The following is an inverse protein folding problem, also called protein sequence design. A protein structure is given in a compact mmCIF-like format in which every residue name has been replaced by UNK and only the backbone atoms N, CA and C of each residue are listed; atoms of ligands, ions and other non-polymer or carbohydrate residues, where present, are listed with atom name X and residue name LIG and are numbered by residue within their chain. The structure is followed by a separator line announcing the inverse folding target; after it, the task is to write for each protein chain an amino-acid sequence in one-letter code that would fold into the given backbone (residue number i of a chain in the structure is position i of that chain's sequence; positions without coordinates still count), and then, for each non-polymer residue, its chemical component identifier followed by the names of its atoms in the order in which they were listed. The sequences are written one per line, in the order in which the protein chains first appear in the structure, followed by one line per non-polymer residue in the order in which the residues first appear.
data_IF_548329063288
#
_entry.id   IF_548329063288
#
_cell.length_a   1.000
_cell.length_b   1.000
_cell.length_c   1.000
_cell.angle_alpha   90.00
_cell.angle_beta   90.00
_cell.angle_gamma   90.00
#
_symmetry.space_group_name_H-M   'P 1'
#
loop_
_entity.id
_entity.type
_entity.pdbx_description
1 polymer ?
#
# COMPACT_ATOMS: atom_id res chain seq x y z
N UNK A 1 -47.15 5.65 50.55
CA UNK A 1 -45.81 5.47 50.10
C UNK A 1 -45.90 6.01 48.83
N UNK A 2 -46.12 6.89 48.26
CA UNK A 2 -45.83 7.05 46.83
C UNK A 2 -44.14 7.07 46.59
N UNK A 3 -44.30 6.42 45.20
CA UNK A 3 -43.18 5.54 44.57
C UNK A 3 -42.90 6.95 43.34
N UNK A 4 -41.62 7.36 43.43
CA UNK A 4 -41.11 7.98 42.94
C UNK A 4 -40.42 7.84 41.47
N UNK A 5 -41.35 8.29 40.23
CA UNK A 5 -40.87 7.80 39.33
C UNK A 5 -39.00 8.28 39.27
N UNK A 6 -39.13 6.79 38.62
CA UNK A 6 -37.23 6.79 38.26
C UNK A 6 -37.12 7.20 36.99
N UNK A 7 -35.92 7.98 37.19
CA UNK A 7 -35.51 8.78 35.67
C UNK A 7 -35.08 8.04 34.90
N UNK A 8 -35.45 8.29 33.29
CA UNK A 8 -34.86 7.46 32.65
C UNK A 8 -33.89 6.96 32.14
N UNK A 9 -33.07 5.41 32.51
CA UNK A 9 -32.12 5.48 32.36
C UNK A 9 -30.93 5.73 30.49
N UNK A 10 -29.73 6.69 31.33
CA UNK A 10 -29.86 7.06 29.65
C UNK A 10 -29.46 5.73 29.00
N UNK A 11 -29.82 5.79 27.29
CA UNK A 11 -29.53 4.72 26.72
C UNK A 11 -27.77 4.09 26.68
N UNK A 12 -27.50 2.77 26.73
CA UNK A 12 -26.14 1.96 26.72
C UNK A 12 -25.18 2.67 25.45
N UNK A 13 -23.82 3.32 26.21
CA UNK A 13 -23.16 3.67 24.96
C UNK A 13 -23.09 2.61 23.57
N UNK A 14 -23.14 3.11 22.85
CA UNK A 14 -22.97 2.38 21.35
C UNK A 14 -22.14 1.76 21.35
N UNK A 15 -21.05 1.93 21.99
CA UNK A 15 -19.95 0.62 21.69
C UNK A 15 -19.57 1.06 23.05
N UNK A 16 -19.77 -0.43 24.16
CA UNK A 16 -19.15 -0.18 25.39
C UNK A 16 -17.70 -1.08 25.52
N UNK A 17 -17.12 -1.67 24.68
CA UNK A 17 -16.40 -1.98 24.62
C UNK A 17 -15.03 -1.75 24.05
N UNK A 18 -15.69 -0.19 23.49
CA UNK A 18 -14.20 0.60 22.96
C UNK A 18 -14.32 1.83 24.32
N UNK A 19 -12.88 2.52 24.50
CA UNK A 19 -12.40 3.18 25.42
C UNK A 19 -13.58 4.82 25.05
N UNK A 20 -13.90 5.63 25.63
CA UNK A 20 -14.50 7.29 25.51
C UNK A 20 -13.84 7.68 24.30
N UNK A 21 -14.56 8.33 23.14
CA UNK A 21 -14.12 8.74 22.13
C UNK A 21 -13.75 8.13 20.88
N UNK A 22 -13.55 6.76 21.05
CA UNK A 22 -12.90 5.69 20.06
C UNK A 22 -13.60 5.50 19.23
N UNK A 23 -14.35 6.23 18.06
CA UNK A 23 -14.83 5.67 16.71
C UNK A 23 -14.56 4.27 16.35
N UNK A 24 -15.71 3.05 16.14
CA UNK A 24 -15.35 1.50 15.86
C UNK A 24 -14.84 1.79 14.55
N UNK A 25 -13.89 0.92 14.37
CA UNK A 25 -13.18 1.03 12.73
C UNK A 25 -14.07 1.09 11.58
N UNK A 26 -13.57 1.62 10.64
CA UNK A 26 -14.56 1.37 9.16
C UNK A 26 -14.94 0.37 8.57
N UNK A 27 -16.26 -0.28 8.38
CA UNK A 27 -16.35 -1.59 8.19
C UNK A 27 -16.16 -1.28 6.69
N UNK A 28 -15.17 -2.29 6.64
CA UNK A 28 -14.82 -2.41 4.88
C UNK A 28 -15.88 -3.78 4.87
N UNK A 29 -16.70 -3.50 3.21
CA UNK A 29 -17.38 -4.42 2.78
C UNK A 29 -16.33 -5.54 2.22
N UNK A 30 -16.74 -6.77 2.55
CA UNK A 30 -16.18 -7.85 2.22
C UNK A 30 -15.44 -8.29 0.94
N UNK A 31 -16.24 -7.76 -0.16
CA UNK A 31 -15.62 -7.52 -1.64
C UNK A 31 -14.34 -6.26 -1.83
N UNK A 32 -13.99 -5.62 -0.78
CA UNK A 32 -12.77 -4.79 -1.47
C UNK A 32 -11.64 -5.29 -1.34
N UNK A 33 -11.20 -5.99 -1.16
CA UNK A 33 -10.15 -7.13 -1.30
C UNK A 33 -10.51 -7.71 -2.81
N UNK A 34 -11.18 -8.31 -3.16
CA UNK A 34 -11.67 -8.69 -4.47
C UNK A 34 -11.42 -7.71 -5.75
N UNK A 35 -11.85 -6.33 -5.20
CA UNK A 35 -12.10 -5.83 -6.23
C UNK A 35 -10.71 -4.88 -6.20
N UNK A 36 -10.26 -4.72 -5.32
CA UNK A 36 -8.71 -3.68 -5.30
C UNK A 36 -7.84 -4.75 -6.05
N UNK A 37 -7.78 -6.44 -5.66
CA UNK A 37 -6.89 -7.31 -6.63
C UNK A 37 -7.18 -7.34 -7.79
N UNK A 38 -8.63 -7.23 -8.10
CA UNK A 38 -9.04 -6.89 -9.85
C UNK A 38 -8.64 -5.75 -10.67
N UNK A 39 -8.70 -4.73 -9.43
CA UNK A 39 -8.34 -3.67 -9.85
C UNK A 39 -7.05 -3.36 -10.54
N UNK A 40 -6.41 -3.65 -9.77
CA UNK A 40 -4.87 -3.97 -9.49
C UNK A 40 -4.36 -4.71 -10.79
N UNK A 41 -4.67 -5.76 -10.78
CA UNK A 41 -4.09 -6.46 -11.97
C UNK A 41 -4.49 -6.01 -13.24
N UNK A 42 -5.74 -5.39 -13.73
CA UNK A 42 -6.40 -4.93 -14.73
C UNK A 42 -5.17 -3.55 -14.95
N UNK A 43 -4.88 -2.79 -13.77
CA UNK A 43 -4.04 -2.10 -14.13
C UNK A 43 -2.61 -2.58 -14.63
N UNK A 44 -1.70 -3.22 -13.83
CA UNK A 44 -0.80 -3.82 -14.28
C UNK A 44 -0.65 -4.27 -15.50
N UNK A 45 -1.58 -5.09 -15.96
CA UNK A 45 -1.73 -5.72 -17.39
C UNK A 45 -1.69 -4.28 -18.47
N UNK A 46 -2.49 -3.11 -18.22
CA UNK A 46 -2.48 -2.54 -19.05
C UNK A 46 -1.13 -1.78 -19.27
N UNK A 47 -0.50 -0.86 -17.78
CA UNK A 47 0.93 -0.42 -17.75
C UNK A 47 2.08 -1.13 -18.43
N UNK A 48 2.02 -2.35 -17.96
CA UNK A 48 3.22 -3.63 -18.26
C UNK A 48 2.65 -4.18 -20.18
N UNK A 49 1.76 -3.92 -20.63
CA UNK A 49 1.38 -3.99 -21.92
C UNK A 49 2.43 -2.77 -23.09
N UNK A 50 1.54 -1.60 -22.22
CA UNK A 50 2.24 -0.44 -22.59
C UNK A 50 3.85 0.34 -22.28
N UNK A 51 4.53 -0.18 -21.65
CA UNK A 51 6.01 -1.18 -21.69
C UNK A 51 6.14 -1.30 -22.90
N UNK A 52 5.38 -3.01 -22.71
CA UNK A 52 5.94 -3.40 -23.78
C UNK A 52 5.93 -3.14 -25.55
N UNK A 53 5.36 -1.99 -25.54
CA UNK A 53 4.81 -1.51 -26.71
C UNK A 53 5.99 -0.17 -26.76
N UNK A 54 6.18 0.18 -25.74
CA UNK A 54 7.41 1.44 -26.23
C UNK A 54 8.34 0.55 -26.35
N UNK A 55 8.88 -0.42 -25.37
CA UNK A 55 9.72 -1.27 -26.14
C UNK A 55 10.21 -1.79 -27.46
N UNK A 56 9.31 -2.43 -27.50
CA UNK A 56 9.42 -2.46 -29.08
C UNK A 56 9.46 -0.94 -30.32
N UNK A 57 8.73 0.15 -29.90
CA UNK A 57 8.63 0.92 -30.91
C UNK A 57 10.07 1.38 -30.56
N UNK A 58 10.99 1.71 -29.83
CA UNK A 58 12.23 1.63 -29.42
C UNK A 58 13.36 0.71 -29.86
N UNK A 59 12.62 -0.29 -30.21
CA UNK A 59 13.62 -1.59 -31.24
C UNK A 59 14.46 -2.27 -30.30
N UNK A 60 14.19 -2.84 -29.13
CA UNK A 60 13.68 -3.46 -28.08
C UNK A 60 13.17 -5.00 -28.84
N UNK A 61 14.09 -5.83 -28.23
CA UNK A 61 13.28 -7.04 -28.66
C UNK A 61 12.43 -7.95 -27.39
N UNK A 62 11.44 -8.06 -27.43
CA UNK A 62 10.49 -8.85 -26.33
C UNK A 62 10.74 -10.14 -25.97
N UNK A 63 11.77 -11.10 -27.07
CA UNK A 63 12.22 -12.31 -26.34
C UNK A 63 13.11 -12.12 -25.31
N UNK A 64 14.03 -11.73 -25.71
CA UNK A 64 14.93 -11.52 -24.47
C UNK A 64 14.80 -11.02 -23.57
N UNK A 65 13.95 -11.25 -22.25
CA UNK A 65 13.53 -10.51 -20.92
C UNK A 65 14.58 -10.06 -20.20
N UNK A 66 15.20 -8.74 -20.46
CA UNK A 66 16.03 -8.08 -19.90
C UNK A 66 15.57 -7.89 -18.43
N UNK A 67 16.82 -8.28 -17.16
CA UNK A 67 16.39 -8.04 -15.95
C UNK A 67 16.18 -6.67 -15.72
N UNK A 68 16.13 -6.21 -16.54
CA UNK A 68 15.85 -4.45 -16.20
C UNK A 68 14.14 -4.17 -16.55
N UNK A 69 13.37 -4.98 -17.50
CA UNK A 69 11.93 -4.98 -17.78
C UNK A 69 11.56 -5.90 -16.69
N UNK A 70 11.66 -7.14 -16.33
CA UNK A 70 11.42 -8.06 -14.89
C UNK A 70 11.41 -6.81 -14.14
N UNK A 71 12.36 -6.32 -13.34
CA UNK A 71 11.98 -5.34 -12.87
C UNK A 71 11.19 -4.32 -12.80
N UNK A 72 11.01 -3.70 -13.62
CA UNK A 72 10.25 -2.45 -14.39
C UNK A 72 9.14 -2.92 -13.97
N UNK A 73 8.60 -3.87 -14.43
CA UNK A 73 7.33 -4.63 -14.36
C UNK A 73 7.09 -4.43 -13.17
N UNK A 74 7.62 -5.42 -12.45
CA UNK A 74 7.35 -6.21 -10.95
C UNK A 74 7.15 -4.12 -10.25
N UNK A 75 7.73 -3.54 -10.31
CA UNK A 75 7.83 -2.03 -9.51
C UNK A 75 6.24 -1.39 -9.96
N UNK A 76 6.08 -1.75 -11.60
CA UNK A 76 4.64 -0.96 -12.11
C UNK A 76 3.70 -2.12 -11.37
N UNK A 77 3.61 -3.20 -11.04
CA UNK A 77 2.93 -3.62 -10.24
C UNK A 77 2.56 -3.42 -8.87
N UNK A 78 3.86 -3.48 -8.40
CA UNK A 78 3.61 -3.10 -7.01
C UNK A 78 2.78 -1.67 -6.65
N UNK A 79 3.28 -0.56 -7.36
CA UNK A 79 2.28 0.54 -7.58
C UNK A 79 0.77 0.69 -7.93
N UNK A 80 0.35 -0.12 -8.95
CA UNK A 80 -0.69 -0.34 -9.19
C UNK A 80 -1.80 -0.92 -8.34
N UNK A 81 -0.73 -2.39 -6.88
CA UNK A 81 -1.58 -2.51 -6.45
C UNK A 81 -1.50 -2.02 -4.71
N UNK A 82 -0.36 -0.80 -4.58
CA UNK A 82 -0.77 0.07 -3.71
C UNK A 82 -1.76 1.15 -3.68
N UNK A 83 -1.67 1.61 -5.09
CA UNK A 83 -2.77 2.41 -5.87
C UNK A 83 -4.19 2.36 -5.73
N UNK A 84 -4.17 0.73 -5.96
CA UNK A 84 -5.71 0.47 -5.96
C UNK A 84 -6.29 0.10 -4.30
N UNK A 85 -5.42 -0.44 -3.78
CA UNK A 85 -5.52 -0.30 -2.07
C UNK A 85 -6.19 1.00 -1.46
N UNK A 86 -5.14 1.67 -1.79
CA UNK A 86 -4.98 3.49 -1.42
C UNK A 86 -6.45 4.20 -1.69
N UNK A 87 -6.73 3.94 -3.10
CA UNK A 87 -7.98 4.46 -3.41
C UNK A 87 -9.21 4.28 -3.46
N UNK A 88 -9.08 2.53 -3.22
CA UNK A 88 -10.51 1.95 -2.36
C UNK A 88 -10.57 2.35 -1.01
N UNK A 89 -9.41 2.53 -0.03
CA UNK A 89 -9.36 2.79 1.32
C UNK A 89 -10.01 4.72 1.16
N UNK A 90 -9.82 5.34 0.41
CA UNK A 90 -10.39 6.87 -0.16
C UNK A 90 -11.60 7.02 -0.32
N UNK A 91 -12.65 6.33 -0.51
CA UNK A 91 -13.92 5.58 -0.92
C UNK A 91 -14.37 5.66 0.99
N UNK A 92 -13.83 5.42 1.60
CA UNK A 92 -14.01 4.88 2.90
C UNK A 92 -13.66 6.32 4.27
N UNK A 93 -12.40 6.61 4.32
CA UNK A 93 -11.87 7.39 4.83
C UNK A 93 -10.24 7.76 4.31
N UNK A 94 -9.95 9.10 4.19
CA UNK A 94 -9.08 9.23 3.29
C UNK A 94 -7.69 9.03 4.55
N UNK A 95 -6.46 8.44 3.44
CA UNK A 95 -5.71 7.61 4.48
C UNK A 95 -4.64 8.46 4.49
N UNK A 96 -3.97 8.56 6.27
CA UNK A 96 -2.85 8.98 6.44
C UNK A 96 -1.97 8.45 6.12
N UNK A 97 -0.95 8.77 6.33
CA UNK A 97 0.68 8.08 6.63
C UNK A 97 0.46 7.56 7.91
N UNK A 98 -0.32 8.43 8.99
CA UNK A 98 0.13 7.57 10.09
C UNK A 98 -0.63 6.68 10.45
N UNK A 99 -1.86 6.29 9.49
CA UNK A 99 -2.45 5.01 9.62
C UNK A 99 -1.79 3.98 9.13
N UNK A 100 -1.00 3.84 8.11
CA UNK A 100 0.15 2.91 8.45
C UNK A 100 1.49 2.87 9.01
N UNK A 101 1.69 3.60 10.37
CA UNK A 101 2.75 3.73 11.08
C UNK A 101 3.75 4.65 10.24
N UNK A 102 3.72 5.57 9.25
CA UNK A 102 5.10 6.12 9.02
C UNK A 102 4.97 7.10 9.79
N UNK A 103 6.06 6.92 10.71
CA UNK A 103 6.83 8.20 11.60
C UNK A 103 7.56 9.22 10.67
N UNK A 104 7.45 10.21 11.02
CA UNK A 104 8.47 11.29 10.38
C UNK A 104 9.72 11.19 10.51
N UNK A 105 10.52 10.41 9.40
CA UNK A 105 12.01 10.50 9.53
C UNK A 105 12.71 11.82 9.25
N UNK A 106 13.92 12.19 9.80
CA UNK A 106 14.91 12.44 9.28
C UNK A 106 15.13 12.88 7.70
N UNK A 107 14.85 13.32 6.80
CA UNK A 107 14.60 12.53 5.03
C UNK A 107 15.91 12.40 5.28
N UNK A 108 17.64 13.47 5.13
CA UNK A 108 18.79 13.13 4.73
C UNK A 108 19.90 12.25 5.43
N UNK A 109 19.31 11.69 6.86
CA UNK A 109 19.82 10.43 6.96
C UNK A 109 19.24 9.12 6.41
N UNK A 110 18.28 9.36 6.65
CA UNK A 110 17.49 7.93 5.88
C UNK A 110 17.74 7.58 4.34
N UNK A 111 18.05 8.73 3.42
CA UNK A 111 18.55 8.90 2.30
C UNK A 111 20.00 8.22 2.33
N UNK A 112 20.59 8.86 3.30
CA UNK A 112 21.75 7.80 3.31
C UNK A 112 22.35 6.94 3.90
N UNK A 113 21.68 6.38 4.78
CA UNK A 113 21.34 4.52 4.85
C UNK A 113 21.05 3.73 3.92
N UNK A 114 19.55 4.39 3.07
CA UNK A 114 19.05 3.27 2.39
C UNK A 114 20.38 3.50 0.90
N UNK A 115 21.11 4.40 0.93
CA UNK A 115 21.97 4.57 -0.13
C UNK A 115 23.05 3.86 0.29
N UNK A 116 23.53 3.59 1.36
CA UNK A 116 24.99 3.11 1.76
C UNK A 116 24.43 1.36 1.87
N UNK A 117 23.15 1.15 2.28
CA UNK A 117 22.88 -0.36 1.93
C UNK A 117 22.72 -0.46 0.04
N UNK A 118 22.39 -0.16 -0.19
CA UNK A 118 22.13 -0.45 -1.88
C UNK A 118 23.63 -0.42 -2.38
N UNK A 119 24.73 0.12 -1.95
CA UNK A 119 25.90 0.32 -2.49
C UNK A 119 26.59 -0.58 -2.15
N UNK A 120 26.92 -0.76 -0.65
CA UNK A 120 26.73 -2.08 0.19
C UNK A 120 26.58 -3.45 -0.41
N UNK A 121 25.52 -3.87 -0.78
CA UNK A 121 24.77 -4.58 -1.55
C UNK A 121 25.51 -5.58 -2.85
N UNK A 122 25.36 -3.72 -3.61
CA UNK A 122 25.70 -3.95 -4.70
C UNK A 122 27.89 -4.74 -5.46
N UNK A 123 28.79 -3.58 -3.88
CA UNK A 123 29.74 -3.73 -3.73
C UNK A 123 29.79 -5.80 -2.92
N UNK A 124 29.21 -6.15 -2.31
CA UNK A 124 28.92 -7.33 -1.82
C UNK A 124 28.67 -8.52 -2.81
N UNK A 125 27.54 -8.12 -3.82
CA UNK A 125 27.26 -9.58 -4.74
C UNK A 125 28.82 -9.52 -5.86
N UNK A 126 29.04 -7.74 -6.39
CA UNK A 126 30.36 -8.05 -6.88
C UNK A 126 31.41 -8.67 -6.60
N UNK A 127 32.06 -8.40 -5.22
CA UNK A 127 33.02 -9.96 -4.70
C UNK A 127 32.30 -11.16 -4.29
N UNK A 128 31.17 -11.69 -4.22
CA UNK A 128 30.53 -12.57 -4.32
C UNK A 128 31.26 -13.73 -5.71
N UNK A 129 30.41 -12.66 -6.79
CA UNK A 129 30.46 -13.48 -7.94
C UNK A 129 31.80 -13.71 -8.88
N UNK A 130 33.20 -13.22 -7.88
CA UNK A 130 34.84 -13.31 -8.14
C UNK A 130 35.19 -14.40 -7.22
N UNK A 131 34.23 -14.68 -6.14
CA UNK A 131 35.23 -15.78 -5.37
C UNK A 131 34.72 -17.08 -5.89
#
# INVERSE_FOLDING_TARGET
MTATPEAPHPPPPANPELPEGVEREPRWPWWFSLAGFGIALGVTLVLGALIGVVAVVLGGDLDETSPAVTIGGAVVQYVAFIGAAVGLAYLRLRPRAWHFGFRRTRFWPALGWSALAFVSFFVLSAIYAVA
#
